data_IF_869126325774
#
_entry.id   IF_869126325774
#
_cell.length_a   1.000
_cell.length_b   1.000
_cell.length_c   1.000
_cell.angle_alpha   90.00
_cell.angle_beta   90.00
_cell.angle_gamma   90.00
#
_symmetry.space_group_name_H-M   'P 1'
#
loop_
_entity.id
_entity.type
_entity.pdbx_description
1 polymer ?
#
# COMPACT_ATOMS: atom_id res chain seq x y z
N UNK A 1 -1.88 15.09 -10.26
CA UNK A 1 -3.57 14.04 -10.39
C UNK A 1 -3.60 13.47 -9.70
N UNK A 2 -4.32 13.34 -9.11
CA UNK A 2 -4.57 12.24 -7.58
C UNK A 2 -5.30 10.75 -7.78
N UNK A 3 -5.41 10.31 -9.23
CA UNK A 3 -6.30 8.81 -9.82
C UNK A 3 -5.69 9.21 -11.07
N UNK A 4 -5.37 7.45 -11.73
CA UNK A 4 -5.16 7.35 -12.66
C UNK A 4 -5.88 7.36 -13.57
N UNK A 5 -6.01 8.16 -14.39
CA UNK A 5 -7.18 8.27 -15.85
C UNK A 5 -7.04 7.45 -16.52
N UNK A 6 -6.29 6.84 -16.93
CA UNK A 6 -5.90 5.83 -18.65
C UNK A 6 -5.48 4.48 -18.13
N UNK A 7 -6.02 3.31 -18.81
CA UNK A 7 -4.85 2.07 -18.56
C UNK A 7 -3.20 2.70 -19.19
N UNK A 8 -3.00 3.57 -19.75
CA UNK A 8 -1.57 3.88 -20.78
C UNK A 8 -1.09 4.99 -19.02
N UNK A 9 -1.86 5.52 -18.07
CA UNK A 9 -0.85 6.36 -16.89
C UNK A 9 -0.57 4.70 -15.91
N UNK A 10 -1.84 3.95 -16.15
CA UNK A 10 -0.94 2.94 -15.38
C UNK A 10 -0.08 2.09 -15.77
N UNK A 11 0.37 1.58 -17.04
CA UNK A 11 1.51 1.06 -17.34
C UNK A 11 2.14 1.72 -17.35
N UNK A 12 2.53 3.27 -17.03
CA UNK A 12 3.57 4.45 -16.86
C UNK A 12 4.09 4.34 -15.38
N UNK A 13 3.31 3.86 -14.49
CA UNK A 13 2.88 3.57 -13.00
C UNK A 13 4.16 2.77 -13.11
N UNK A 14 3.87 1.56 -13.50
CA UNK A 14 4.47 0.52 -13.29
C UNK A 14 5.64 -0.02 -13.92
N UNK A 15 5.89 1.12 -15.08
CA UNK A 15 7.48 1.29 -15.67
C UNK A 15 8.39 1.76 -14.53
N UNK A 16 7.67 3.17 -14.39
CA UNK A 16 8.51 4.03 -13.04
C UNK A 16 8.79 3.05 -11.79
N UNK A 17 7.70 2.10 -11.45
CA UNK A 17 8.15 1.79 -10.46
C UNK A 17 9.34 0.34 -10.50
N UNK A 18 8.97 -0.39 -11.68
CA UNK A 18 10.11 -1.05 -11.89
C UNK A 18 11.65 -0.78 -12.49
N UNK A 19 11.45 0.04 -13.24
CA UNK A 19 12.74 0.75 -13.47
C UNK A 19 13.61 1.32 -12.47
N UNK A 20 12.74 2.06 -11.05
CA UNK A 20 13.51 2.33 -9.96
C UNK A 20 14.27 0.59 -8.82
N UNK A 21 13.28 -0.13 -9.15
CA UNK A 21 13.59 -1.57 -8.58
C UNK A 21 15.13 -1.81 -9.44
N UNK A 22 14.86 -1.99 -10.46
CA UNK A 22 15.96 -2.22 -11.22
C UNK A 22 16.91 -1.53 -11.34
N UNK A 23 16.81 -0.38 -11.12
CA UNK A 23 18.21 0.45 -11.10
C UNK A 23 18.97 0.91 -9.39
N UNK A 24 18.15 -0.15 -8.68
CA UNK A 24 19.20 0.09 -7.30
C UNK A 24 18.80 -1.90 -6.86
N UNK A 25 18.51 -2.35 -7.45
CA UNK A 25 18.65 -3.92 -7.86
C UNK A 25 20.20 -4.26 -6.81
N UNK A 26 21.34 -3.67 -7.95
CA UNK A 26 22.66 -4.40 -7.11
C UNK A 26 23.00 -3.38 -5.98
N UNK A 27 22.49 -2.25 -5.55
CA UNK A 27 22.81 -1.67 -3.90
C UNK A 27 22.23 -2.88 -3.18
N UNK A 28 23.58 -3.06 -2.30
CA UNK A 28 23.24 -3.58 -1.08
C UNK A 28 22.35 -3.15 0.21
N UNK A 29 21.49 -3.39 0.49
CA UNK A 29 20.43 -2.99 1.39
C UNK A 29 21.02 -1.95 2.19
N UNK A 30 21.88 -3.28 3.35
CA UNK A 30 22.59 -2.31 4.35
C UNK A 30 23.40 -1.47 4.69
N UNK A 31 24.17 -0.89 3.21
CA UNK A 31 24.19 0.76 2.92
C UNK A 31 23.70 1.95 2.80
N UNK A 32 22.56 1.58 3.05
CA UNK A 32 20.96 2.30 3.33
C UNK A 32 20.93 2.37 5.06
N UNK A 33 20.73 3.70 5.34
CA UNK A 33 19.63 3.88 6.92
C UNK A 33 18.53 3.62 6.52
N UNK A 34 17.83 3.12 7.72
CA UNK A 34 16.40 2.89 7.72
C UNK A 34 16.15 4.40 8.48
N UNK A 35 15.71 5.00 7.59
CA UNK A 35 15.06 6.57 7.44
C UNK A 35 13.92 6.56 8.15
N UNK A 36 13.11 5.51 8.44
CA UNK A 36 11.94 5.26 9.12
C UNK A 36 11.37 4.04 9.89
N UNK A 37 12.67 3.76 10.99
CA UNK A 37 12.38 2.54 12.22
C UNK A 37 10.49 2.42 12.24
N UNK A 38 10.72 0.80 11.99
CA UNK A 38 9.33 0.48 11.65
C UNK A 38 7.79 0.69 11.01
N UNK A 39 8.53 2.00 9.90
CA UNK A 39 7.24 1.71 8.43
C UNK A 39 7.24 0.72 7.82
N UNK A 40 6.02 0.55 7.67
CA UNK A 40 5.73 -0.72 7.06
C UNK A 40 5.50 -1.91 7.67
N UNK A 41 5.81 -2.01 9.25
CA UNK A 41 5.69 -3.01 10.03
C UNK A 41 4.47 -2.92 10.63
N UNK A 42 3.47 -3.60 9.58
CA UNK A 42 2.33 -3.43 10.45
C UNK A 42 1.72 -4.27 11.59
N UNK A 43 2.34 -5.33 12.32
CA UNK A 43 2.25 -5.79 13.47
C UNK A 43 2.62 -4.50 14.26
N UNK A 44 3.29 -3.50 14.53
CA UNK A 44 3.70 -2.32 15.30
C UNK A 44 2.61 -1.40 15.48
N UNK A 45 2.08 -1.57 13.66
CA UNK A 45 0.73 0.04 13.98
C UNK A 45 -0.14 -1.14 14.73
N UNK A 46 -0.60 -2.51 14.88
CA UNK A 46 -1.43 -3.05 15.03
C UNK A 46 -1.48 -2.86 16.95
N UNK A 47 -0.03 -2.89 17.48
CA UNK A 47 0.03 -2.96 18.84
C UNK A 47 0.02 -0.95 19.83
N UNK A 48 0.17 -0.45 18.52
CA UNK A 48 -0.11 0.84 18.52
C UNK A 48 -1.52 1.13 18.50
N UNK A 49 -2.18 0.62 17.74
CA UNK A 49 -3.60 0.99 17.83
C UNK A 49 -4.46 0.20 19.05
N UNK A 50 -4.14 -0.66 19.74
CA UNK A 50 -4.37 -1.55 20.80
C UNK A 50 -4.48 -0.96 21.70
N UNK A 51 -3.55 0.38 22.26
CA UNK A 51 -3.19 0.71 23.15
C UNK A 51 -3.69 1.88 22.93
N UNK A 52 -4.03 2.69 22.22
CA UNK A 52 -5.33 3.87 21.71
C UNK A 52 -6.63 3.18 21.57
N UNK A 53 -6.70 2.11 21.67
CA UNK A 53 -7.97 1.79 21.56
C UNK A 53 -8.75 1.52 22.95
N UNK A 54 -7.71 1.07 23.80
CA UNK A 54 -7.81 0.79 25.43
C UNK A 54 -8.22 2.21 25.68
N UNK A 55 -7.62 3.49 25.28
CA UNK A 55 -7.52 4.60 26.32
C UNK A 55 -9.09 5.05 25.60
N UNK A 56 -9.47 4.93 24.67
CA UNK A 56 -10.43 5.76 23.97
C UNK A 56 -11.63 5.99 24.63
N UNK A 57 -11.93 7.00 24.77
CA UNK A 57 -13.29 7.60 25.53
C UNK A 57 -14.35 8.00 24.53
N UNK A 58 -14.14 8.41 23.20
CA UNK A 58 -15.00 9.07 22.74
C UNK A 58 -16.16 8.43 22.01
N UNK A 59 -17.08 8.42 21.20
CA UNK A 59 -17.94 8.24 20.61
C UNK A 59 -18.01 6.71 19.85
N UNK A 60 -18.81 5.81 20.14
CA UNK A 60 -19.14 4.56 18.85
C UNK A 60 -19.89 4.86 18.19
N UNK A 61 -19.68 5.60 17.52
CA UNK A 61 -20.46 5.69 16.48
C UNK A 61 -20.52 4.05 15.21
N UNK A 62 -21.47 4.19 13.95
CA UNK A 62 -21.55 2.83 13.86
C UNK A 62 -20.39 2.72 12.67
N UNK A 63 -19.46 3.98 12.05
CA UNK A 63 -18.19 3.59 11.38
C UNK A 63 -17.32 3.38 12.25
N UNK A 64 -16.84 3.84 13.70
CA UNK A 64 -15.71 3.39 14.61
C UNK A 64 -16.22 1.67 15.01
N UNK A 65 -17.57 1.00 15.43
CA UNK A 65 -17.83 -0.20 15.58
C UNK A 65 -17.34 -0.74 14.65
N UNK A 66 -17.45 -0.36 13.42
CA UNK A 66 -17.25 -1.15 11.96
C UNK A 66 -15.65 -1.12 11.57
N UNK A 67 -15.31 0.09 11.92
CA UNK A 67 -13.69 0.37 11.87
C UNK A 67 -12.64 -1.07 13.01
N UNK A 68 -13.40 -0.86 13.71
CA UNK A 68 -12.95 -1.62 15.33
C UNK A 68 -13.31 -2.92 14.84
N UNK A 69 -14.25 -3.65 14.03
CA UNK A 69 -14.85 -4.70 14.42
C UNK A 69 -13.93 -5.15 12.73
N UNK A 70 -13.52 -4.57 11.69
CA UNK A 70 -12.86 -4.70 10.36
C UNK A 70 -10.96 -5.01 10.95
N UNK A 71 -10.70 -4.38 11.82
CA UNK A 71 -9.52 -4.83 12.56
C UNK A 71 -9.72 -5.76 13.20
N UNK A 72 -10.16 -6.38 14.35
CA UNK A 72 -10.43 -7.76 14.98
C UNK A 72 -10.87 -8.77 14.09
N UNK A 73 -11.07 -8.34 13.40
CA UNK A 73 -11.09 -9.78 12.06
C UNK A 73 -9.89 -9.91 11.33
N UNK A 74 -9.18 -9.26 10.89
CA UNK A 74 -8.04 -9.38 10.23
C UNK A 74 -7.07 -9.54 10.90
N UNK A 75 -6.50 -9.43 12.10
CA UNK A 75 -5.53 -9.73 13.35
C UNK A 75 -4.61 -10.65 13.10
N UNK A 76 -4.74 -11.85 12.80
CA UNK A 76 -4.16 -13.16 12.44
C UNK A 76 -3.23 -12.79 11.11
N UNK A 77 -3.73 -11.80 10.12
CA UNK A 77 -2.60 -11.59 9.20
C UNK A 77 -1.67 -10.41 9.04
N UNK A 78 -1.69 -9.76 10.42
CA UNK A 78 -0.98 -8.61 9.96
C UNK A 78 0.77 -8.84 10.04
N UNK A 79 1.01 -10.34 10.49
CA UNK A 79 2.71 -10.45 10.76
C UNK A 79 2.67 -11.02 9.78
N UNK A 80 2.06 -11.43 8.26
CA UNK A 80 2.51 -12.00 7.16
C UNK A 80 3.95 -11.80 6.78
N UNK A 81 3.73 -10.84 6.08
CA UNK A 81 5.44 -10.16 5.61
C UNK A 81 6.50 -9.89 5.89
N UNK A 82 6.09 -9.47 7.91
CA UNK A 82 7.15 -10.17 8.66
C UNK A 82 7.56 -11.53 8.85
N UNK A 83 6.85 -12.79 9.00
CA UNK A 83 7.04 -13.74 9.26
C UNK A 83 7.78 -14.52 7.69
N UNK A 84 7.30 -14.12 6.45
CA UNK A 84 7.89 -14.62 5.43
C UNK A 84 9.69 -13.90 5.33
N UNK A 85 9.92 -12.39 5.54
CA UNK A 85 11.06 -12.17 5.81
C UNK A 85 11.88 -12.87 7.04
N UNK A 86 11.42 -13.06 8.12
CA UNK A 86 12.36 -13.74 8.46
C UNK A 86 12.36 -15.30 8.74
N UNK A 87 11.93 -16.03 8.16
CA UNK A 87 11.87 -17.11 7.78
C UNK A 87 12.58 -17.01 6.66
N UNK A 88 13.20 -15.93 5.51
CA UNK A 88 14.01 -15.89 4.48
C UNK A 88 13.21 -16.11 3.25
N UNK A 89 11.87 -16.29 3.40
CA UNK A 89 11.44 -16.88 2.27
C UNK A 89 11.45 -15.24 1.06
N UNK A 90 11.35 -13.87 1.91
CA UNK A 90 11.17 -12.53 1.42
C UNK A 90 13.20 -11.83 1.72
N UNK A 91 13.40 -11.58 0.71
CA UNK A 91 14.85 -11.14 1.12
C UNK A 91 14.53 -9.93 1.41
N UNK A 92 15.28 -9.05 2.10
CA UNK A 92 15.53 -7.57 2.31
C UNK A 92 16.04 -7.05 0.91
N UNK A 93 15.32 -5.94 0.09
CA UNK A 93 15.76 -4.85 -1.24
C UNK A 93 16.13 -3.76 -0.54
N UNK A 94 16.26 -2.25 -1.83
CA UNK A 94 16.07 -1.40 -1.40
C UNK A 94 15.01 -0.55 -2.10
N UNK A 95 14.20 -0.28 -1.32
CA UNK A 95 12.77 0.52 -1.93
C UNK A 95 12.35 1.57 -1.84
N UNK A 96 11.38 2.10 -2.09
CA UNK A 96 11.26 3.27 -1.93
C UNK A 96 10.42 3.86 -0.93
N UNK A 97 9.93 3.17 -0.59
CA UNK A 97 9.03 3.19 0.93
C UNK A 97 7.20 3.64 0.72
N UNK A 98 7.61 4.91 -0.36
CA UNK A 98 5.90 5.05 -0.53
C UNK A 98 5.35 5.53 -1.93
N UNK A 99 5.78 4.73 -2.58
CA UNK A 99 5.54 4.31 -4.43
C UNK A 99 4.03 5.27 -4.37
N UNK A 100 3.50 5.63 -3.72
CA UNK A 100 1.78 6.25 -4.51
C UNK A 100 1.71 6.76 -6.08
N UNK A 101 1.23 6.75 -6.49
CA UNK A 101 0.70 7.25 -7.63
C UNK A 101 0.79 8.59 -7.59
N UNK A 102 0.95 9.41 -6.90
CA UNK A 102 0.76 11.24 -6.63
C UNK A 102 2.62 11.26 -6.65
N UNK A 103 2.95 10.49 -6.59
CA UNK A 103 4.59 10.50 -6.10
C UNK A 103 5.28 9.96 -7.41
N UNK A 104 4.46 9.66 -9.11
CA UNK A 104 4.69 9.64 -10.42
C UNK A 104 4.89 11.15 -10.82
N UNK A 105 5.98 11.65 -11.48
CA UNK A 105 5.81 12.69 -12.75
C UNK A 105 5.40 12.54 -13.88
N UNK A 106 4.83 12.40 -14.71
CA UNK A 106 4.38 12.49 -16.26
C UNK A 106 4.59 13.74 -17.04
N UNK A 107 5.37 13.42 -18.06
CA UNK A 107 5.44 14.34 -19.25
C UNK A 107 3.95 14.71 -19.76
N UNK A 108 3.95 15.98 -19.48
CA UNK A 108 1.95 16.24 -20.31
C UNK A 108 1.95 16.39 -21.62
N UNK A 109 3.13 15.98 -22.26
CA UNK A 109 2.83 16.07 -24.07
C UNK A 109 2.26 14.68 -24.00
N UNK A 110 3.15 13.26 -23.69
CA UNK A 110 3.54 11.99 -24.15
C UNK A 110 2.70 10.93 -22.96
N UNK A 111 2.52 11.47 -22.02
CA UNK A 111 2.09 10.76 -20.93
C UNK A 111 2.99 9.30 -20.36
N UNK A 112 4.11 9.85 -20.73
CA UNK A 112 5.32 9.70 -20.28
C UNK A 112 5.61 9.47 -18.85
N UNK A 113 5.90 8.24 -17.78
CA UNK A 113 6.42 8.45 -16.46
C UNK A 113 7.94 8.96 -16.82
N UNK A 114 8.23 10.24 -16.36
CA UNK A 114 9.39 10.57 -16.21
C UNK A 114 10.26 10.63 -14.66
N UNK A 115 9.57 10.27 -13.48
CA UNK A 115 10.47 10.64 -12.73
C UNK A 115 9.80 9.79 -11.01
N UNK A 116 10.14 9.08 -10.49
CA UNK A 116 9.89 9.31 -9.21
C UNK A 116 9.95 9.84 -8.33
N UNK A 117 9.37 10.31 -7.16
CA UNK A 117 9.74 11.56 -6.48
C UNK A 117 9.31 11.22 -4.79
N UNK A 118 10.06 11.90 -4.18
CA UNK A 118 9.64 11.48 -2.22
C UNK A 118 10.15 10.60 -1.96
N UNK A 119 12.03 10.93 -2.26
CA UNK A 119 12.60 10.08 -1.97
C UNK A 119 13.52 9.76 -0.03
N UNK A 120 12.48 10.83 0.35
CA UNK A 120 12.86 10.62 1.94
C UNK A 120 12.52 8.96 2.51
N UNK A 121 11.67 8.48 1.78
CA UNK A 121 11.50 7.22 2.39
C UNK A 121 12.41 6.27 2.04
N UNK A 122 12.99 6.33 1.27
CA UNK A 122 14.15 5.23 0.50
C UNK A 122 15.35 4.50 1.54
N UNK A 123 14.36 3.57 1.67
CA UNK A 123 15.10 2.49 2.54
C UNK A 123 15.52 1.00 2.64
N UNK A 124 16.15 0.48 2.99
CA UNK A 124 15.92 -1.05 2.88
C UNK A 124 14.67 -1.56 3.38
N UNK A 125 13.60 -2.39 2.87
CA UNK A 125 12.84 -2.79 3.00
C UNK A 125 12.30 -3.99 2.16
N UNK A 126 11.29 -5.14 2.38
CA UNK A 126 10.34 -5.86 1.38
C UNK A 126 9.45 -4.94 0.27
N UNK A 127 10.33 -5.58 -0.80
CA UNK A 127 9.74 -4.66 -2.42
C UNK A 127 7.90 -4.89 -2.14
N UNK A 128 7.69 -5.75 -1.57
CA UNK A 128 5.68 -6.05 -1.23
C UNK A 128 5.44 -4.54 -0.70
N UNK A 129 6.68 -4.02 0.38
CA UNK A 129 5.64 -2.80 0.79
C UNK A 129 5.55 -1.81 -0.68
N UNK A 130 6.42 -1.52 -1.34
CA UNK A 130 6.35 -0.86 -2.01
C UNK A 130 5.27 -1.01 -3.63
N UNK A 131 5.13 -2.13 -4.45
CA UNK A 131 4.53 -2.61 -5.46
C UNK A 131 2.62 -2.84 -4.65
N UNK A 132 2.55 -3.55 -3.38
CA UNK A 132 1.56 -3.06 -2.40
C UNK A 132 0.79 -1.88 -2.22
N UNK A 133 1.67 -0.74 -1.86
CA UNK A 133 1.29 0.57 -2.18
C UNK A 133 1.12 1.40 -3.36
N UNK A 134 1.83 1.15 -4.19
CA UNK A 134 1.61 1.61 -5.46
C UNK A 134 0.39 1.02 -6.23
N UNK A 135 -0.26 -0.30 -5.64
CA UNK A 135 -1.24 -0.72 -6.57
C UNK A 135 -2.30 -0.36 -5.70
N UNK A 136 -2.14 0.13 -4.42
CA UNK A 136 -3.12 0.08 -3.68
C UNK A 136 -4.36 1.42 -3.73
N UNK A 137 -2.91 2.82 -4.15
CA UNK A 137 -3.05 4.12 -4.77
C UNK A 137 -3.96 4.18 -5.93
N UNK A 138 -2.91 3.02 -7.13
CA UNK A 138 -3.11 3.46 -8.26
C UNK A 138 -4.04 2.38 -9.00
N UNK A 139 -4.98 1.46 -8.11
CA UNK A 139 -6.42 0.72 -8.67
C UNK A 139 -7.41 1.39 -7.69
N UNK A 140 -7.19 2.40 -7.31
CA UNK A 140 -8.56 2.88 -6.64
C UNK A 140 -8.99 4.29 -7.22
N UNK A 141 -10.02 3.94 -8.35
CA UNK A 141 -10.11 5.34 -9.30
C UNK A 141 -11.20 6.40 -8.52
N UNK A 142 -11.93 5.52 -7.08
CA UNK A 142 -12.33 6.94 -6.52
C UNK A 142 -10.87 8.01 -5.65
N UNK A 143 -9.58 7.12 -5.29
CA UNK A 143 -9.13 7.94 -5.03
C UNK A 143 -8.79 7.81 -3.39
N UNK A 144 -7.76 8.44 -2.67
CA UNK A 144 -7.29 8.00 -0.84
C UNK A 144 -8.71 8.73 -0.41
N UNK A 145 -9.13 10.53 -0.89
CA UNK A 145 -9.70 10.94 0.07
C UNK A 145 -11.39 11.44 -0.60
N UNK A 146 -12.20 10.80 -0.73
CA UNK A 146 -13.87 10.64 -0.79
C UNK A 146 -14.34 10.52 -0.08
N UNK A 147 -15.77 11.18 -0.22
CA UNK A 147 -17.03 10.99 1.01
C UNK A 147 -17.69 9.96 0.64
N UNK A 148 -17.48 9.27 -1.02
CA UNK A 148 -18.74 8.19 -1.34
C UNK A 148 -17.44 7.04 -1.14
N UNK A 149 -16.85 6.55 0.30
CA UNK A 149 -16.02 5.61 0.55
C UNK A 149 -16.97 4.43 0.15
N UNK A 150 -17.97 4.07 0.47
CA UNK A 150 -18.91 3.03 0.55
C UNK A 150 -18.71 2.33 -1.38
N UNK A 151 -18.60 3.29 -2.29
CA UNK A 151 -18.38 2.61 -3.90
C UNK A 151 -17.03 2.76 -4.08
N UNK A 152 -16.40 2.75 -3.31
CA UNK A 152 -14.57 2.40 -3.28
C UNK A 152 -14.35 1.31 -3.75
N UNK A 153 -14.11 0.67 -4.75
CA UNK A 153 -13.70 -0.43 -5.25
C UNK A 153 -11.63 -0.16 -5.31
N UNK A 154 -11.21 -1.98 -5.53
CA UNK A 154 -10.40 -2.15 -6.55
C UNK A 154 -10.15 -2.42 -8.10
N UNK A 155 -9.45 -2.08 -8.34
CA UNK A 155 -9.91 -1.60 -10.69
C UNK A 155 -8.31 -2.97 -10.75
N UNK A 156 -9.28 -4.11 -11.13
CA UNK A 156 -7.83 -5.33 -11.52
C UNK A 156 -7.48 -5.46 -12.81
N UNK A 157 -8.47 -4.26 -13.70
CA UNK A 157 -8.09 -3.91 -15.35
C UNK A 157 -6.30 -3.10 -14.57
N UNK A 158 -6.78 -2.23 -14.23
CA UNK A 158 -5.47 -1.24 -13.76
C UNK A 158 -4.36 -2.13 -13.02
N UNK A 159 -4.85 -2.57 -12.01
CA UNK A 159 -4.06 -3.78 -11.66
C UNK A 159 -3.03 -4.53 -12.51
N UNK A 160 -3.40 -5.20 -13.56
CA UNK A 160 -3.30 -5.83 -14.59
C UNK A 160 -2.04 -5.18 -15.64
N UNK A 161 -2.75 -3.50 -15.75
CA UNK A 161 -1.87 -2.43 -16.62
C UNK A 161 -0.57 -2.37 -15.91
N UNK A 162 -0.58 -2.05 -14.49
CA UNK A 162 0.63 -1.64 -13.81
C UNK A 162 1.81 -2.96 -14.03
N UNK A 163 1.20 -4.20 -13.36
CA UNK A 163 2.14 -5.24 -13.64
C UNK A 163 2.51 -5.67 -14.41
N UNK A 164 2.08 -5.38 -15.78
CA UNK A 164 2.27 -5.81 -17.01
C UNK A 164 3.46 -4.93 -17.59
N UNK A 165 3.88 -4.11 -16.90
CA UNK A 165 4.76 -3.05 -17.10
C UNK A 165 5.92 -3.23 -15.60
N UNK A 166 5.54 -3.34 -14.80
CA UNK A 166 6.27 -3.51 -13.57
C UNK A 166 7.13 -4.79 -13.95
N UNK A 167 6.65 -6.09 -13.78
CA UNK A 167 7.42 -7.31 -13.27
C UNK A 167 8.29 -7.45 -14.66
N UNK A 168 8.18 -7.23 -16.06
CA UNK A 168 9.30 -7.61 -16.73
C UNK A 168 10.56 -6.77 -16.52
N UNK A 169 10.42 -5.77 -15.50
CA UNK A 169 11.98 -4.58 -15.49
C UNK A 169 12.22 -5.46 -14.01
N UNK A 170 12.02 -6.69 -13.19
CA UNK A 170 12.25 -7.10 -12.22
C UNK A 170 12.13 -8.41 -12.13
N UNK A 171 12.08 -8.98 -13.08
CA UNK A 171 11.68 -10.52 -13.02
C UNK A 171 13.15 -11.26 -13.09
N UNK A 172 14.67 -10.41 -13.20
CA UNK A 172 15.69 -11.43 -13.22
C UNK A 172 16.19 -11.47 -11.48
N UNK A 173 15.72 -10.80 -10.64
CA UNK A 173 15.46 -10.79 -9.94
C UNK A 173 14.50 -11.27 -8.62
N UNK A 174 13.80 -11.28 -8.89
CA UNK A 174 12.23 -11.82 -8.59
C UNK A 174 12.15 -13.09 -7.84
N UNK A 175 11.89 -13.99 -7.25
CA UNK A 175 11.94 -15.87 -6.31
C UNK A 175 10.12 -15.85 -6.85
N UNK A 176 10.23 -17.61 -6.19
CA UNK A 176 8.36 -17.44 -6.77
C UNK A 176 8.02 -17.32 -5.45
N UNK A 177 8.83 -17.53 -4.20
CA UNK A 177 7.84 -16.53 -2.74
C UNK A 177 7.51 -14.72 -2.93
N UNK A 178 8.09 -14.70 -3.84
CA UNK A 178 8.37 -12.48 -4.26
C UNK A 178 7.01 -12.88 -5.19
N UNK A 179 6.36 -13.41 -6.19
CA UNK A 179 5.22 -13.54 -6.92
C UNK A 179 4.42 -14.05 -5.63
N UNK A 180 4.24 -14.81 -4.93
CA UNK A 180 3.36 -15.88 -4.07
C UNK A 180 2.75 -14.43 -2.95
N UNK A 181 3.29 -13.84 -2.41
CA UNK A 181 3.30 -12.99 -1.59
C UNK A 181 3.08 -11.15 -2.32
N UNK A 182 2.84 -11.54 -3.25
CA UNK A 182 2.15 -10.23 -4.30
C UNK A 182 0.74 -9.54 -3.53
N UNK A 183 -0.13 -10.52 -3.52
CA UNK A 183 -1.52 -10.27 -3.25
C UNK A 183 -1.43 -10.29 -1.92
N UNK A 184 -0.93 -10.84 -1.04
CA UNK A 184 -1.00 -10.85 0.34
C UNK A 184 -0.58 -8.99 0.89
N UNK A 185 0.61 -8.73 -0.15
CA UNK A 185 1.13 -7.58 0.36
C UNK A 185 0.54 -6.69 -0.09
N UNK A 186 -0.41 -6.50 -1.49
CA UNK A 186 -1.76 -4.98 -1.82
C UNK A 186 -2.56 -5.06 -0.46
N UNK A 187 -3.06 -6.35 -0.16
CA UNK A 187 -4.20 -6.49 0.74
C UNK A 187 -3.24 -5.96 2.15
N UNK A 188 -2.24 -6.05 2.61
CA UNK A 188 -1.85 -5.82 3.66
C UNK A 188 -1.68 -4.48 4.03
N UNK A 189 -0.47 -3.73 3.16
CA UNK A 189 -0.76 -2.31 2.75
C UNK A 189 -1.86 -1.55 2.99
N UNK A 190 -2.65 -1.50 2.15
CA UNK A 190 -3.86 -1.39 1.96
C UNK A 190 -4.79 -1.10 3.96
N UNK A 191 -4.52 -2.07 3.93
CA UNK A 191 -5.06 -2.32 5.65
C UNK A 191 -4.20 -1.85 6.68
N UNK A 192 -2.93 -1.69 6.46
CA UNK A 192 -2.05 -1.05 7.26
C UNK A 192 -2.44 0.22 7.16
N UNK A 193 -2.82 1.38 6.09
CA UNK A 193 -2.92 2.39 6.08
C UNK A 193 -4.40 2.81 6.86
N UNK A 194 -5.51 1.87 6.62
CA UNK A 194 -6.69 2.26 7.10
C UNK A 194 -6.39 2.32 8.55
N UNK A 195 -5.71 1.23 9.00
CA UNK A 195 -5.43 1.01 10.53
C UNK A 195 -4.53 2.34 11.22
N UNK A 196 -3.57 2.91 10.66
CA UNK A 196 -2.94 4.15 10.43
C UNK A 196 -3.52 4.99 10.73
N UNK A 197 -4.60 5.55 9.90
CA UNK A 197 -5.56 6.56 9.91
C UNK A 197 -6.71 6.49 10.68
N UNK A 198 -7.17 4.85 11.30
CA UNK A 198 -7.88 4.85 12.37
C UNK A 198 -7.77 5.14 13.34
N UNK A 199 -6.63 4.78 13.84
CA UNK A 199 -5.44 4.99 15.34
C UNK A 199 -5.12 6.85 15.39
N UNK A 200 -4.93 7.18 14.14
CA UNK A 200 -4.62 8.84 14.07
C UNK A 200 -5.77 9.15 14.75
N UNK A 201 -7.05 8.93 13.90
CA UNK A 201 -8.95 9.59 14.25
C UNK A 201 -9.01 9.22 15.80
N UNK A 202 -8.76 8.06 16.13
CA UNK A 202 -8.87 7.77 17.98
C UNK A 202 -7.83 8.54 18.75
N UNK A 203 -6.77 9.25 18.40
CA UNK A 203 -5.60 9.50 19.06
C UNK A 203 -5.41 10.95 18.71
N UNK A 204 -6.77 11.45 18.29
CA UNK A 204 -7.36 12.97 17.73
C UNK A 204 -6.86 13.82 16.95
N UNK A 205 -6.38 13.02 15.62
CA UNK A 205 -5.64 13.31 14.84
C UNK A 205 -3.91 14.56 14.72
N UNK A 206 -3.38 13.46 15.65
CA UNK A 206 -2.25 14.60 16.08
C UNK A 206 -0.92 13.60 14.91
N UNK A 207 -0.92 13.11 14.13
CA UNK A 207 0.03 12.41 13.06
C UNK A 207 -0.47 13.04 11.52
N UNK A 208 -1.48 12.66 11.11
CA UNK A 208 -1.70 12.93 9.55
C UNK A 208 -2.25 14.27 9.83
N UNK A 209 -2.61 14.88 8.97
CA UNK A 209 -3.17 16.97 8.81
C UNK A 209 -4.45 16.08 8.46
N UNK A 210 -5.43 16.74 9.04
CA UNK A 210 -6.67 16.70 8.94
C UNK A 210 -7.66 17.90 9.04
N UNK A 211 -8.51 18.29 7.80
CA UNK A 211 -9.06 19.26 7.36
C UNK A 211 -10.53 19.69 8.18
N UNK A 212 -10.77 18.66 8.76
CA UNK A 212 -11.82 18.29 10.13
C UNK A 212 -11.86 16.95 10.83
N UNK A 213 -12.77 17.03 12.36
CA UNK A 213 -12.80 15.92 12.72
C UNK A 213 -12.88 14.73 13.06
N UNK A 214 -13.29 14.35 11.70
CA UNK A 214 -14.08 13.08 11.38
C UNK A 214 -12.74 12.63 9.68
N UNK A 215 -12.27 13.57 9.64
CA UNK A 215 -11.12 13.46 8.29
C UNK A 215 -10.59 12.14 8.20
N UNK A 216 -9.64 11.61 9.33
CA UNK A 216 -8.69 10.88 9.52
C UNK A 216 -9.74 8.95 9.21
N UNK A 217 -11.08 9.26 10.34
CA UNK A 217 -11.95 8.33 10.47
C UNK A 217 -12.28 8.52 8.63
N UNK A 218 -12.99 9.02 7.68
CA UNK A 218 -13.26 8.89 6.34
C UNK A 218 -12.00 8.30 5.38
N UNK A 219 -10.97 8.36 6.03
CA UNK A 219 -9.47 8.09 5.36
C UNK A 219 -9.62 6.72 5.54
N UNK A 220 -9.68 5.95 6.80
CA UNK A 220 -9.61 4.88 7.43
C UNK A 220 -10.53 3.80 6.97
N UNK A 221 -11.91 4.71 6.51
CA UNK A 221 -13.18 3.69 5.64
C UNK A 221 -13.07 3.39 4.54
N UNK A 222 -12.18 4.36 3.86
CA UNK A 222 -12.35 3.68 2.57
C UNK A 222 -10.90 3.05 1.98
N UNK A 223 -10.04 3.13 3.16
CA UNK A 223 -8.96 2.27 2.70
C UNK A 223 -9.10 0.29 3.46
N UNK A 224 -10.15 0.62 4.47
CA UNK A 224 -10.79 -0.65 4.54
C UNK A 224 -12.00 -0.88 3.42
N UNK A 225 -12.24 -0.62 3.26
CA UNK A 225 -13.47 -0.85 1.93
C UNK A 225 -12.48 -1.25 0.90
N UNK A 226 -11.17 -0.37 0.40
CA UNK A 226 -10.67 -1.23 -0.43
C UNK A 226 -10.21 -2.57 -0.39
N UNK A 227 -9.35 -2.49 1.04
CA UNK A 227 -8.72 -3.69 1.55
C UNK A 227 -10.06 -4.89 1.38
N UNK A 228 -11.21 -4.66 1.38
CA UNK A 228 -12.65 -5.46 1.48
C UNK A 228 -12.95 -5.68 -0.21
N UNK A 229 -13.00 -5.17 -1.11
CA UNK A 229 -12.59 -4.97 -2.62
C UNK A 229 -11.62 -5.95 -2.77
N UNK A 230 -10.20 -6.18 -2.56
CA UNK A 230 -9.23 -6.61 -2.53
C UNK A 230 -9.32 -7.74 -2.09
N UNK A 231 -9.72 -8.30 -1.02
CA UNK A 231 -9.87 -9.30 -0.73
C UNK A 231 -11.25 -10.30 -1.52
N UNK A 232 -12.15 -9.54 -1.77
CA UNK A 232 -13.51 -10.11 -3.08
C UNK A 232 -12.68 -10.39 -4.36
N UNK A 233 -11.95 -9.84 -4.44
CA UNK A 233 -11.17 -10.54 -5.74
C UNK A 233 -10.09 -11.13 -5.87
N UNK A 234 -9.39 -11.96 -4.75
CA UNK A 234 -8.55 -12.20 -4.33
C UNK A 234 -8.10 -13.47 -5.36
N UNK A 235 -8.99 -14.01 -6.23
CA UNK A 235 -8.79 -15.12 -6.93
C UNK A 235 -8.39 -14.56 -8.50
N UNK A 236 -8.80 -13.23 -8.67
CA UNK A 236 -8.59 -12.40 -9.99
C UNK A 236 -7.47 -11.57 -9.72
N UNK A 237 -6.89 -11.06 -8.76
CA UNK A 237 -5.83 -10.51 -8.17
C UNK A 237 -4.53 -11.47 -8.70
N UNK A 238 -4.97 -12.61 -8.00
CA UNK A 238 -4.14 -13.96 -7.70
C UNK A 238 -3.45 -14.16 -9.54
N UNK A 239 -5.16 -14.45 -9.94
CA UNK A 239 -4.92 -15.01 -11.57
C UNK A 239 -3.71 -13.95 -12.58
N UNK A 240 -4.11 -12.15 -12.42
CA UNK A 240 -3.70 -11.54 -12.61
C UNK A 240 -1.97 -11.94 -12.67
N UNK A 241 -1.59 -12.21 -11.46
CA UNK A 241 -0.24 -12.22 -10.84
C UNK A 241 0.42 -13.55 -11.77
N UNK A 242 0.04 -14.61 -11.98
CA UNK A 242 0.16 -15.96 -12.55
C UNK A 242 0.42 -15.88 -14.13
N UNK A 243 -0.15 -14.75 -14.29
CA UNK A 243 -0.73 -14.74 -16.21
C UNK A 243 0.09 -13.75 -16.40
N UNK A 244 0.99 -12.89 -15.93
CA UNK A 244 2.09 -12.01 -16.66
C UNK A 244 3.47 -12.83 -17.00
#
# INVERSE_FOLDING_TARGET
HDAIATPHHAEEVGYALGMFHHLLSDLPPHRLADTLDGFHITPRYLQQYDRIWGEYTGPMTSEVQSCSQFIRDRRSQVNLLENAKTQGKLPLRVIHGDPKVNNVIFDATTGKAISLIDLDTVKPGLLHYDIGDCLRSGCNPLGEETPDWQNVYFDPDLCQAILRRYLPLVEEFLTENDYAYLYDSIRLITFELGLRFFSDYLAGNIYFKAKYPEHNLNRALVQFQLTQSIEKQAERIQQIVRSQ
#
